data_IF_391534588401
#
_entry.id   IF_391534588401
#
_cell.length_a   1.000
_cell.length_b   1.000
_cell.length_c   1.000
_cell.angle_alpha   90.00
_cell.angle_beta   90.00
_cell.angle_gamma   90.00
#
_symmetry.space_group_name_H-M   'P 1'
#
loop_
_entity.id
_entity.type
_entity.pdbx_description
1 polymer ?
#
# COMPACT_ATOMS: atom_id res chain seq x y z
N UNK A 1 6.39 22.91 -9.50
CA UNK A 1 5.86 23.51 -10.62
C UNK A 1 6.43 24.46 -11.11
N UNK A 2 7.01 24.83 -12.33
CA UNK A 2 7.64 26.57 -12.72
C UNK A 2 6.68 26.55 -14.14
N UNK A 3 6.98 27.95 -14.28
CA UNK A 3 6.93 28.54 -15.60
C UNK A 3 7.19 27.80 -16.83
N UNK A 4 6.90 27.88 -18.24
CA UNK A 4 5.35 28.04 -18.46
C UNK A 4 4.32 27.36 -18.38
N UNK A 5 4.56 26.24 -17.33
CA UNK A 5 3.72 25.56 -17.30
C UNK A 5 2.72 26.04 -15.85
N UNK A 6 3.58 26.40 -15.13
CA UNK A 6 2.33 27.26 -13.95
C UNK A 6 2.24 29.09 -14.49
N UNK A 7 1.32 29.17 -14.89
CA UNK A 7 0.81 30.48 -15.46
C UNK A 7 1.30 31.65 -15.06
N UNK A 8 0.41 31.58 -13.26
CA UNK A 8 0.36 32.83 -12.19
C UNK A 8 2.26 32.46 -11.96
N UNK A 9 3.42 31.98 -11.99
CA UNK A 9 4.21 31.74 -11.75
C UNK A 9 4.77 30.61 -10.82
N UNK A 10 5.84 30.35 -10.38
CA UNK A 10 6.28 28.96 -9.34
C UNK A 10 5.21 28.56 -8.18
N UNK A 11 4.87 27.25 -8.37
CA UNK A 11 3.96 26.77 -7.44
C UNK A 11 4.68 25.42 -6.64
N UNK A 12 4.72 25.43 -5.66
CA UNK A 12 5.07 24.46 -4.37
C UNK A 12 4.27 23.74 -3.48
N UNK A 13 3.88 22.86 -3.80
CA UNK A 13 3.00 22.02 -2.85
C UNK A 13 4.09 21.28 -2.16
N UNK A 14 3.68 21.22 -0.37
CA UNK A 14 4.43 19.96 0.65
C UNK A 14 3.22 19.61 1.25
N UNK A 15 3.34 18.02 0.56
CA UNK A 15 2.42 17.15 1.50
C UNK A 15 2.48 16.83 2.46
N UNK A 16 2.66 17.40 4.15
CA UNK A 16 2.93 16.47 4.88
C UNK A 16 2.96 15.12 5.84
N UNK A 17 3.74 14.46 5.74
CA UNK A 17 2.88 12.63 6.05
C UNK A 17 2.64 12.90 7.49
N UNK A 18 1.95 12.08 8.34
CA UNK A 18 1.70 12.12 9.53
C UNK A 18 2.23 11.03 10.27
N UNK A 19 2.90 12.23 10.93
CA UNK A 19 3.95 11.06 12.35
C UNK A 19 3.19 10.23 13.09
N UNK A 20 1.61 10.24 13.13
CA UNK A 20 0.83 9.48 13.70
C UNK A 20 0.99 7.74 13.53
N UNK A 21 1.22 6.89 14.24
CA UNK A 21 0.56 5.76 14.14
C UNK A 21 -0.78 5.19 14.49
N UNK A 22 -1.77 5.09 14.02
CA UNK A 22 -2.85 4.73 14.35
C UNK A 22 -3.15 3.68 14.28
N UNK A 23 -3.35 2.46 15.50
CA UNK A 23 -3.84 1.32 15.72
C UNK A 23 -5.36 0.91 15.72
N UNK A 24 -5.93 -0.43 15.30
CA UNK A 24 -7.16 -0.46 15.41
C UNK A 24 -7.82 0.52 16.57
N UNK A 25 -7.53 -0.24 17.92
CA UNK A 25 -8.15 0.61 18.59
C UNK A 25 -8.35 1.78 18.55
N UNK A 26 -7.04 2.66 18.22
CA UNK A 26 -7.52 4.32 17.83
C UNK A 26 -8.56 4.40 16.98
N UNK A 27 -8.28 3.75 16.15
CA UNK A 27 -9.61 4.06 14.91
C UNK A 27 -10.80 3.62 15.53
N UNK A 28 -11.15 2.80 16.12
CA UNK A 28 -12.85 2.58 17.00
C UNK A 28 -12.88 3.91 18.12
N UNK A 29 -11.92 4.30 18.86
CA UNK A 29 -11.78 5.45 19.53
C UNK A 29 -12.08 6.74 19.29
N UNK A 30 -11.51 6.86 17.87
CA UNK A 30 -12.38 7.98 17.12
C UNK A 30 -13.37 7.92 16.27
N UNK A 31 -13.93 7.10 16.86
CA UNK A 31 -15.65 6.45 15.81
C UNK A 31 -15.39 5.99 14.21
N UNK A 32 -14.03 6.18 13.94
CA UNK A 32 -13.77 5.33 12.11
C UNK A 32 -14.18 4.25 12.11
N UNK A 33 -13.63 3.46 13.30
CA UNK A 33 -14.75 2.02 12.48
C UNK A 33 -15.24 1.34 14.10
N UNK A 34 -16.14 0.91 13.71
CA UNK A 34 -16.77 0.32 14.71
C UNK A 34 -16.11 -1.35 15.25
N UNK A 35 -16.25 -1.35 16.47
CA UNK A 35 -15.51 -2.55 17.64
C UNK A 35 -15.31 -3.82 16.53
N UNK A 36 -16.80 -4.09 16.12
CA UNK A 36 -16.73 -5.44 15.69
C UNK A 36 -16.04 -5.33 14.30
N UNK A 37 -15.98 -4.62 13.79
CA UNK A 37 -15.50 -4.70 12.30
C UNK A 37 -14.09 -4.52 12.68
N UNK A 38 -13.10 -3.82 13.48
CA UNK A 38 -11.84 -3.73 13.83
C UNK A 38 -11.13 -4.98 14.38
N UNK A 39 -12.28 -6.14 15.00
CA UNK A 39 -11.88 -6.97 15.37
C UNK A 39 -11.81 -7.89 14.49
N UNK A 40 -13.03 -8.33 13.57
CA UNK A 40 -12.96 -9.00 12.12
C UNK A 40 -11.55 -8.34 11.25
N UNK A 41 -11.21 -7.26 11.33
CA UNK A 41 -9.56 -7.10 10.71
C UNK A 41 -9.05 -7.55 11.04
N UNK A 42 -8.52 -7.41 12.57
CA UNK A 42 -7.57 -8.27 13.21
C UNK A 42 -7.45 -9.79 13.40
N UNK A 43 -8.66 -10.28 13.44
CA UNK A 43 -8.53 -11.77 12.82
C UNK A 43 -8.37 -12.02 11.50
N UNK A 44 -8.41 -11.25 10.54
CA UNK A 44 -8.31 -11.65 8.92
C UNK A 44 -6.50 -11.69 8.60
N UNK A 45 -6.09 -10.69 9.30
CA UNK A 45 -4.21 -10.21 9.54
C UNK A 45 -3.97 -11.44 10.25
N UNK A 46 -4.45 -11.64 11.20
CA UNK A 46 -3.94 -13.26 12.09
C UNK A 46 -4.12 -14.20 11.74
N UNK A 47 -4.74 -14.31 10.38
CA UNK A 47 -5.22 -15.67 10.18
C UNK A 47 -4.73 -15.39 8.41
N UNK A 48 -3.74 -14.18 7.91
CA UNK A 48 -3.22 -14.46 7.25
C UNK A 48 -3.86 -14.14 5.85
N UNK A 49 -5.15 -13.47 5.72
CA UNK A 49 -5.70 -13.04 4.80
C UNK A 49 -5.51 -11.65 4.01
N UNK A 50 -5.47 -12.02 2.44
CA UNK A 50 -5.23 -10.85 1.79
C UNK A 50 -6.16 -9.84 1.77
N UNK A 51 -5.60 -8.90 1.97
CA UNK A 51 -6.37 -7.81 2.10
C UNK A 51 -6.18 -6.17 1.22
N UNK A 52 -7.19 -5.86 0.47
CA UNK A 52 -7.19 -4.36 -0.19
C UNK A 52 -8.01 -3.61 0.10
N UNK A 53 -7.85 -2.55 0.39
CA UNK A 53 -8.34 -1.71 1.40
C UNK A 53 -8.31 -0.42 0.15
N UNK A 54 -9.72 -0.32 -0.43
CA UNK A 54 -10.37 1.05 -1.02
C UNK A 54 -11.17 1.75 -0.76
N UNK A 55 -10.99 3.00 -1.30
CA UNK A 55 -11.43 4.26 -1.05
C UNK A 55 -11.18 5.49 -2.04
N UNK A 56 -11.57 6.85 -2.00
CA UNK A 56 -11.37 7.56 -2.64
C UNK A 56 -10.07 8.57 -1.62
N UNK A 57 -9.55 9.61 -2.27
CA UNK A 57 -8.44 10.50 -1.99
C UNK A 57 -8.94 10.80 -0.36
N UNK A 58 -8.00 10.90 0.33
CA UNK A 58 -8.04 11.26 2.01
C UNK A 58 -8.73 10.55 2.50
N UNK A 59 -9.43 9.68 1.96
CA UNK A 59 -10.32 8.26 2.88
C UNK A 59 -9.85 8.07 4.24
N UNK A 60 -8.54 7.87 4.25
CA UNK A 60 -8.07 7.28 5.63
C UNK A 60 -6.81 6.10 5.26
N UNK A 61 -7.08 5.12 3.64
CA UNK A 61 -6.45 4.16 3.29
C UNK A 61 -4.99 3.89 3.79
N UNK A 62 -4.11 4.87 4.09
CA UNK A 62 -2.87 4.80 4.43
C UNK A 62 -2.93 4.42 5.57
N UNK A 63 -4.02 5.35 6.75
CA UNK A 63 -3.91 5.39 7.99
C UNK A 63 -4.65 3.96 8.07
N UNK A 64 -5.65 3.39 7.85
CA UNK A 64 -6.44 1.96 7.79
C UNK A 64 -5.26 1.20 7.88
N UNK A 65 -4.63 0.77 6.47
CA UNK A 65 -3.40 0.22 6.29
C UNK A 65 -2.48 0.06 7.61
N UNK A 66 -1.60 1.65 7.75
CA UNK A 66 -0.64 1.34 8.70
C UNK A 66 -1.42 0.80 10.23
N UNK A 67 -2.92 1.02 10.84
CA UNK A 67 -3.44 0.37 11.71
C UNK A 67 -3.36 -1.08 11.36
N UNK A 68 -4.16 -1.72 10.31
CA UNK A 68 -3.69 -3.02 9.98
C UNK A 68 -2.30 -4.11 10.14
N UNK A 69 -1.23 -3.19 10.12
CA UNK A 69 0.15 -3.28 9.91
C UNK A 69 0.62 -3.64 11.33
N UNK A 70 0.12 -2.85 12.17
CA UNK A 70 0.38 -3.22 13.87
C UNK A 70 -0.23 -4.81 14.43
N UNK A 71 -1.29 -4.99 13.78
CA UNK A 71 -2.02 -6.60 13.48
C UNK A 71 -1.26 -7.89 13.37
N UNK A 72 0.40 -7.49 12.57
CA UNK A 72 1.14 -8.20 11.85
C UNK A 72 1.59 -8.73 13.19
N UNK A 73 2.12 -10.53 12.89
CA UNK A 73 3.05 -10.90 14.01
C UNK A 73 4.53 -10.57 13.65
N UNK A 74 5.34 -9.98 15.26
CA UNK A 74 6.74 -9.45 15.16
C UNK A 74 6.95 -10.61 14.20
N UNK A 75 6.75 -12.06 14.46
CA UNK A 75 7.96 -12.93 13.81
C UNK A 75 7.98 -13.03 12.47
N UNK A 76 7.07 -11.96 11.68
CA UNK A 76 7.27 -11.95 10.07
C UNK A 76 8.40 -11.10 9.54
N UNK A 77 8.68 -11.65 8.17
CA UNK A 77 9.18 -10.44 7.76
C UNK A 77 8.82 -10.30 6.66
N UNK A 78 8.62 -8.86 6.88
CA UNK A 78 7.29 -7.72 5.72
C UNK A 78 8.28 -7.14 4.94
N UNK A 79 8.41 -7.27 3.66
CA UNK A 79 8.37 -6.46 2.84
C UNK A 79 7.64 -5.15 2.12
N UNK A 80 7.83 -4.10 2.23
CA UNK A 80 6.88 -2.36 2.15
C UNK A 80 7.38 -1.91 0.92
N UNK A 81 6.46 -1.57 -0.36
CA UNK A 81 6.51 -1.67 -1.69
C UNK A 81 5.88 -0.06 -1.80
N UNK A 82 6.29 1.19 -2.09
CA UNK A 82 5.42 2.59 -2.03
C UNK A 82 6.15 3.45 -3.23
N UNK A 83 5.15 4.73 -3.87
CA UNK A 83 5.90 5.71 -4.49
C UNK A 83 6.34 6.56 -3.90
N UNK A 84 6.20 6.20 -2.46
CA UNK A 84 7.22 7.23 -1.07
C UNK A 84 6.43 7.00 -0.32
N UNK A 85 7.58 6.22 1.03
CA UNK A 85 7.08 6.49 2.19
C UNK A 85 7.09 6.64 3.32
N UNK A 86 5.49 5.75 2.88
CA UNK A 86 4.57 6.36 4.21
C UNK A 86 3.99 5.61 5.33
N UNK A 87 4.15 4.50 4.88
CA UNK A 87 3.95 3.44 5.30
C UNK A 87 4.81 3.24 7.14
N UNK A 88 4.57 2.98 7.91
CA UNK A 88 5.34 2.78 9.33
C UNK A 88 5.04 1.97 9.84
N UNK A 89 6.11 1.19 10.39
CA UNK A 89 6.01 -0.28 11.22
C UNK A 89 6.89 -0.58 12.56
N UNK A 90 6.81 0.65 13.18
CA UNK A 90 7.72 1.39 14.24
C UNK A 90 8.33 0.10 15.17
N UNK A 91 6.91 -0.88 15.32
CA UNK A 91 6.80 -1.70 16.55
C UNK A 91 7.60 -3.32 15.73
N UNK A 92 7.43 -2.98 14.77
CA UNK A 92 8.05 -3.95 13.61
C UNK A 92 9.46 -4.64 13.71
N UNK A 93 10.26 -5.23 14.07
CA UNK A 93 11.38 -5.75 14.04
C UNK A 93 12.20 -5.55 12.59
N UNK A 94 11.56 -6.61 11.82
CA UNK A 94 12.20 -6.91 10.67
C UNK A 94 10.91 -6.99 9.62
N UNK A 95 11.35 -5.51 8.63
CA UNK A 95 10.54 -4.12 7.48
C UNK A 95 11.93 -4.49 6.52
N UNK A 96 11.57 -4.84 5.79
CA UNK A 96 12.51 -4.42 4.36
C UNK A 96 11.31 -3.33 3.77
N UNK A 97 12.10 -1.73 3.69
CA UNK A 97 11.19 -0.70 2.88
C UNK A 97 11.77 -0.76 1.84
N UNK A 98 10.83 -0.66 0.67
CA UNK A 98 11.54 -0.75 -0.66
C UNK A 98 10.50 0.82 -1.17
N UNK A 99 11.06 1.96 -2.04
CA UNK A 99 10.49 2.98 -2.53
C UNK A 99 10.96 3.31 -4.11
N UNK A 100 10.35 3.25 -4.88
CA UNK A 100 9.95 4.07 -6.35
C UNK A 100 10.75 4.53 -6.84
N UNK A 101 11.45 4.81 -7.36
CA UNK A 101 12.39 6.13 -7.79
C UNK A 101 12.07 6.35 -9.63
N UNK A 102 11.60 7.50 -9.81
CA UNK A 102 11.17 7.98 -10.75
C UNK A 102 12.72 8.07 -11.79
N UNK A 103 12.86 8.25 -13.15
CA UNK A 103 13.71 8.45 -14.00
C UNK A 103 14.29 9.95 -13.52
N UNK A 104 15.67 9.72 -13.92
CA UNK A 104 16.37 11.26 -13.49
C UNK A 104 15.71 11.78 -15.22
N UNK A 105 16.48 13.13 -15.05
CA UNK A 105 15.89 14.07 -16.21
C UNK A 105 16.55 14.02 -17.52
N UNK A 106 18.04 12.85 -17.51
CA UNK A 106 18.13 12.23 -18.53
C UNK A 106 17.74 10.61 -18.68
N UNK A 107 16.73 10.41 -18.32
CA UNK A 107 15.51 9.22 -18.37
C UNK A 107 15.85 7.97 -17.99
N UNK A 108 16.93 7.97 -17.26
CA UNK A 108 17.91 7.12 -16.69
C UNK A 108 17.40 6.60 -15.43
N UNK A 109 17.71 5.06 -14.88
CA UNK A 109 17.45 4.78 -13.44
C UNK A 109 15.88 4.46 -13.01
N UNK A 110 15.09 4.83 -13.24
CA UNK A 110 13.75 4.26 -13.50
C UNK A 110 13.66 2.96 -12.87
N UNK A 111 13.11 2.76 -11.32
CA UNK A 111 12.64 1.49 -10.72
C UNK A 111 11.46 1.61 -10.35
N UNK A 112 10.38 1.00 -11.20
CA UNK A 112 8.59 1.05 -11.11
C UNK A 112 8.69 0.35 -9.59
N UNK A 113 7.32 0.12 -8.90
CA UNK A 113 6.26 -0.66 -8.18
C UNK A 113 6.74 -2.06 -8.57
N UNK A 114 6.45 -2.21 -10.02
CA UNK A 114 6.42 -3.67 -10.83
C UNK A 114 7.67 -4.12 -10.38
N UNK A 115 8.86 -3.55 -10.46
CA UNK A 115 10.20 -3.97 -10.54
C UNK A 115 10.45 -3.99 -9.04
N UNK A 116 10.08 -3.58 -8.55
CA UNK A 116 10.25 -3.81 -6.67
C UNK A 116 8.97 -5.06 -6.30
N UNK A 117 7.96 -5.20 -6.40
CA UNK A 117 7.27 -6.38 -6.27
C UNK A 117 7.80 -7.51 -6.59
N UNK A 118 8.09 -7.76 -8.13
CA UNK A 118 9.24 -9.34 -8.39
C UNK A 118 10.84 -9.37 -8.29
N UNK A 119 10.88 -8.50 -7.73
CA UNK A 119 12.05 -8.48 -6.69
C UNK A 119 11.68 -8.87 -5.38
N UNK A 120 10.96 -8.43 -4.42
CA UNK A 120 10.37 -8.73 -3.12
C UNK A 120 9.88 -9.88 -3.24
N UNK A 121 9.18 -10.87 -4.28
CA UNK A 121 9.50 -12.08 -4.50
C UNK A 121 10.88 -13.03 -4.29
N UNK A 122 11.77 -12.62 -4.40
CA UNK A 122 13.26 -13.61 -3.97
C UNK A 122 13.72 -12.58 -2.61
N UNK A 123 13.34 -11.98 -2.10
CA UNK A 123 13.56 -11.70 -0.90
C UNK A 123 13.14 -12.51 0.08
N UNK A 124 12.74 -13.66 -0.15
CA UNK A 124 11.59 -14.51 1.21
C UNK A 124 10.95 -14.16 1.87
N UNK A 125 9.90 -13.11 1.47
CA UNK A 125 9.16 -12.25 2.82
C UNK A 125 7.83 -13.24 3.34
N UNK A 126 7.12 -13.13 4.30
CA UNK A 126 6.12 -13.60 5.07
C UNK A 126 5.01 -12.63 4.54
N UNK A 127 5.13 -11.24 4.34
CA UNK A 127 4.09 -10.68 3.93
C UNK A 127 4.92 -9.62 2.72
N UNK A 128 3.94 -9.32 1.67
CA UNK A 128 4.26 -7.74 0.87
C UNK A 128 2.95 -7.06 1.49
N UNK A 129 3.52 -5.82 1.48
CA UNK A 129 2.56 -4.48 1.69
C UNK A 129 2.59 -3.68 0.96
N UNK A 130 1.91 -3.40 -0.17
CA UNK A 130 2.28 -2.40 -1.47
C UNK A 130 1.22 -1.50 -0.71
N UNK A 131 1.92 0.03 -1.03
CA UNK A 131 0.94 1.51 -0.56
C UNK A 131 -0.22 1.26 -1.25
N UNK A 132 0.24 1.18 -2.44
CA UNK A 132 -0.92 1.25 -3.32
C UNK A 132 -0.90 0.42 -5.07
N UNK A 133 -1.86 0.14 -5.66
CA UNK A 133 -1.60 -0.18 -7.07
C UNK A 133 -2.65 0.93 -7.48
N UNK A 134 -2.01 0.82 -8.54
CA UNK A 134 -2.51 1.77 -9.78
C UNK A 134 -2.27 1.46 -11.03
N UNK A 135 -1.23 0.34 -11.78
CA UNK A 135 -0.85 0.27 -12.92
C UNK A 135 -1.08 -1.73 -12.76
N UNK A 136 0.20 -2.20 -13.88
CA UNK A 136 0.42 -3.35 -14.01
C UNK A 136 1.24 -4.46 -12.83
N UNK A 137 1.37 -3.60 -11.89
CA UNK A 137 2.07 -4.17 -10.69
C UNK A 137 0.94 -4.86 -9.98
N UNK A 138 -0.29 -4.55 -10.13
CA UNK A 138 -1.18 -5.44 -9.88
C UNK A 138 -1.43 -6.51 -10.03
N UNK A 139 -1.35 -6.95 -11.14
CA UNK A 139 -1.46 -8.06 -12.13
C UNK A 139 0.07 -9.41 -11.24
N UNK A 140 1.17 -8.24 -10.58
CA UNK A 140 2.19 -9.28 -10.26
C UNK A 140 2.22 -9.36 -8.36
N UNK A 141 1.07 -8.58 -7.88
CA UNK A 141 0.50 -8.54 -6.07
C UNK A 141 -0.30 -9.81 -6.49
N UNK A 142 -1.14 -9.61 -7.27
CA UNK A 142 -2.68 -10.85 -7.25
C UNK A 142 -1.82 -12.23 -7.45
N UNK A 143 -0.93 -12.06 -8.10
CA UNK A 143 0.06 -13.74 -8.47
C UNK A 143 0.56 -14.04 -7.28
N UNK A 144 1.92 -12.61 -5.94
CA UNK A 144 1.81 -13.13 -5.36
C UNK A 144 1.14 -13.42 -4.35
N UNK A 145 0.11 -13.23 -4.09
CA UNK A 145 -1.27 -13.24 -3.30
C UNK A 145 -1.45 -14.70 -3.44
N UNK A 146 -1.51 -15.19 -4.32
CA UNK A 146 -2.22 -16.83 -5.24
C UNK A 146 -0.92 -17.70 -5.06
N UNK A 147 0.20 -17.32 -4.87
CA UNK A 147 1.37 -18.27 -4.85
C UNK A 147 2.14 -17.92 -3.61
N UNK A 148 1.64 -17.94 -2.64
CA UNK A 148 2.35 -18.31 -1.26
C UNK A 148 2.79 -17.43 -0.60
N UNK A 149 2.30 -16.05 -1.17
CA UNK A 149 2.68 -15.01 0.08
C UNK A 149 0.99 -14.42 0.89
N UNK A 150 0.56 -15.71 1.31
CA UNK A 150 -0.80 -15.12 2.21
C UNK A 150 -0.53 -13.84 2.99
N UNK A 151 -1.59 -13.42 3.17
CA UNK A 151 -1.84 -12.17 4.11
C UNK A 151 -0.74 -10.80 3.45
N UNK A 152 -0.76 -10.79 2.25
CA UNK A 152 -0.31 -9.36 1.85
C UNK A 152 -1.44 -8.48 1.84
N UNK A 153 -1.13 -7.15 1.93
CA UNK A 153 -1.69 -5.93 2.31
C UNK A 153 -1.82 -5.00 0.75
N UNK A 154 -2.73 -4.46 0.37
CA UNK A 154 -2.72 -3.49 -0.52
C UNK A 154 -3.68 -2.11 -0.17
N UNK A 155 -4.10 -1.28 -0.59
CA UNK A 155 -4.71 -0.18 -1.18
C UNK A 155 -4.80 0.42 -2.49
N UNK A 156 -5.93 0.38 -2.87
CA UNK A 156 -6.35 1.32 -4.12
C UNK A 156 -7.45 2.53 -4.43
N UNK A 157 -7.78 2.94 -5.62
CA UNK A 157 -7.98 3.65 -5.58
C UNK A 157 -10.05 3.28 -6.07
N UNK A 158 -10.68 3.31 -5.31
CA UNK A 158 -11.89 3.02 -5.47
C UNK A 158 -13.60 3.89 -5.24
N UNK A 159 -14.15 4.29 -5.23
CA UNK A 159 -15.68 4.17 -4.54
C UNK A 159 -16.71 3.99 -3.99
N UNK A 160 -16.56 2.69 -4.69
CA UNK A 160 -17.65 1.44 -4.09
C UNK A 160 -16.69 -0.04 -4.16
N UNK A 161 -17.86 -1.31 -3.25
CA UNK A 161 -16.78 -2.38 -3.51
C UNK A 161 -17.42 -3.02 -5.03
N UNK A 162 -18.31 -2.61 -5.99
CA UNK A 162 -18.43 -3.03 -7.18
C UNK A 162 -16.90 -2.60 -8.13
N UNK A 163 -16.87 -0.95 -7.90
CA UNK A 163 -15.95 -0.47 -8.21
C UNK A 163 -14.34 -1.09 -8.03
N UNK A 164 -14.17 -1.79 -6.75
CA UNK A 164 -13.13 -2.26 -6.62
C UNK A 164 -13.10 -3.10 -7.50
N UNK A 165 -13.87 -4.13 -7.23
CA UNK A 165 -14.08 -5.31 -8.28
C UNK A 165 -13.24 -4.98 -9.84
N UNK A 166 -14.08 -4.19 -10.27
CA UNK A 166 -13.85 -4.02 -12.04
C UNK A 166 -12.35 -3.40 -11.93
N UNK A 167 -12.16 -2.60 -10.49
CA UNK A 167 -10.45 -1.74 -10.79
C UNK A 167 -9.42 -2.76 -10.96
N UNK A 168 -10.10 -3.64 -9.85
CA UNK A 168 -8.45 -4.55 -9.62
C UNK A 168 -8.53 -5.61 -11.26
N UNK A 169 -9.44 -6.03 -11.24
CA UNK A 169 -9.69 -6.45 -12.77
C UNK A 169 -9.10 -5.70 -14.02
N UNK A 170 -9.35 -4.12 -14.25
CA UNK A 170 -8.79 -3.65 -14.92
C UNK A 170 -7.28 -3.91 -15.19
N UNK A 171 -6.96 -3.27 -13.81
CA UNK A 171 -5.68 -3.28 -13.70
C UNK A 171 -4.82 -4.51 -13.60
N UNK A 172 -5.17 -6.13 -13.51
CA UNK A 172 -4.48 -6.90 -13.50
C UNK A 172 -3.98 -6.91 -14.89
N UNK A 173 -5.45 -6.72 -16.19
CA UNK A 173 -5.54 -6.26 -17.73
C UNK A 173 -4.03 -5.91 -18.66
N UNK A 174 -3.80 -4.37 -17.32
CA UNK A 174 -2.10 -3.86 -17.78
C UNK A 174 -0.95 -4.61 -17.20
N UNK A 175 -1.02 -5.87 -16.70
CA UNK A 175 0.26 -6.68 -16.40
C UNK A 175 0.24 -7.99 -16.94
N UNK A 176 -0.79 -8.09 -17.93
CA UNK A 176 -0.89 -9.46 -18.73
C UNK A 176 0.00 -9.37 -20.07
N UNK A 177 0.00 -8.15 -20.33
CA UNK A 177 1.04 -7.99 -21.95
C UNK A 177 2.40 -8.25 -21.82
#
# INVERSE_FOLDING_TARGET
MIPPVAIDGPILTIRKFSDRICSLDELVGLGSLPLWYAQLLSCAVSLRQDLAVAGGTGSGKTTLLNALSCEISTGERIVTIEDSAELKFAHHPHVVRLEAREASIEGEGAVTIRDLVTNALRMRPDRIVVGEVRGAECCDMLQAMNTGHDGSLTTLHAGSEQETVVRLTLLARYGID
#
